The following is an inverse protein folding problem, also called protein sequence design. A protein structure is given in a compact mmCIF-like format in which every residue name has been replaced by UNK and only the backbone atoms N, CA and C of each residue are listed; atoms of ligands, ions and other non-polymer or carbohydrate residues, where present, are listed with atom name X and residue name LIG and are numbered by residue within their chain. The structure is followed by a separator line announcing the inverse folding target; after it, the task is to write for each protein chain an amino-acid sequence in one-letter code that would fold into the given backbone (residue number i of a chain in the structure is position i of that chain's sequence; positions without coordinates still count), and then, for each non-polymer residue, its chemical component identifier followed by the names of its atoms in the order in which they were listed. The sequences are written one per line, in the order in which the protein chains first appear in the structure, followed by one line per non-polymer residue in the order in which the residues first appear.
data_IF_843400385453
#
_entry.id   IF_843400385453
#
_cell.length_a   1.000
_cell.length_b   1.000
_cell.length_c   1.000
_cell.angle_alpha   90.00
_cell.angle_beta   90.00
_cell.angle_gamma   90.00
#
_symmetry.space_group_name_H-M   'P 1'
#
loop_
_entity.id
_entity.type
_entity.pdbx_description
1 polymer ?
#
# COMPACT_ATOMS: atom_id res chain seq x y z
N UNK A 1 47.51 17.33 -43.59
CA UNK A 1 49.02 16.86 -42.72
C UNK A 1 48.39 16.18 -40.96
N UNK A 2 49.55 15.08 -41.06
CA UNK A 2 49.50 14.42 -39.67
C UNK A 2 49.95 14.96 -38.35
N UNK A 3 49.85 14.58 -37.31
CA UNK A 3 50.05 13.10 -36.95
C UNK A 3 49.77 12.92 -35.88
N UNK A 4 48.84 11.46 -34.79
CA UNK A 4 49.22 10.72 -33.73
C UNK A 4 48.77 11.43 -32.51
N UNK A 5 48.31 10.73 -31.84
CA UNK A 5 48.08 9.11 -31.60
C UNK A 5 47.47 9.17 -30.17
N UNK A 6 46.23 7.69 -30.88
CA UNK A 6 45.76 6.97 -29.70
C UNK A 6 46.89 5.93 -28.87
N UNK A 7 46.69 5.84 -27.40
CA UNK A 7 47.00 4.25 -27.43
C UNK A 7 45.47 3.42 -27.08
N UNK A 8 45.29 2.41 -27.48
CA UNK A 8 44.52 1.11 -27.03
C UNK A 8 45.21 0.54 -26.01
N UNK A 9 44.83 -0.41 -25.37
CA UNK A 9 44.92 -1.12 -24.57
C UNK A 9 43.55 -2.18 -24.11
N UNK A 10 43.57 -3.14 -24.45
CA UNK A 10 42.45 -4.31 -24.10
C UNK A 10 43.70 -5.42 -23.85
N UNK A 11 43.14 -6.20 -23.10
CA UNK A 11 42.89 -7.00 -21.53
C UNK A 11 43.78 -7.92 -21.26
N UNK A 12 44.06 -8.33 -20.10
CA UNK A 12 44.80 -8.97 -19.58
C UNK A 12 43.98 -9.70 -18.39
N UNK A 13 44.31 -11.05 -19.12
CA UNK A 13 43.65 -12.63 -17.81
C UNK A 13 44.90 -13.20 -18.90
N UNK A 14 45.61 -14.04 -17.77
CA UNK A 14 45.58 -15.32 -17.15
C UNK A 14 46.35 -15.95 -15.90
N UNK A 15 46.51 -16.49 -15.22
CA UNK A 15 46.44 -17.88 -15.67
C UNK A 15 46.24 -18.60 -14.34
N UNK A 16 45.45 -19.95 -14.23
CA UNK A 16 45.20 -20.67 -13.40
C UNK A 16 46.55 -21.86 -12.68
N UNK A 17 46.53 -22.28 -12.11
CA UNK A 17 46.69 -23.90 -11.90
C UNK A 17 45.95 -24.27 -10.52
N UNK A 18 45.35 -25.70 -10.43
CA UNK A 18 45.54 -26.71 -10.79
C UNK A 18 45.77 -27.11 -9.47
N UNK A 19 45.24 -28.44 -8.84
CA UNK A 19 44.74 -29.74 -8.90
C UNK A 19 44.06 -30.54 -7.42
N UNK A 20 43.03 -31.22 -8.40
CA UNK A 20 42.12 -32.09 -7.57
C UNK A 20 43.43 -33.47 -7.20
N UNK A 21 42.73 -34.88 -6.64
CA UNK A 21 41.35 -35.83 -6.76
C UNK A 21 41.48 -36.64 -5.51
N UNK A 22 40.24 -37.84 -6.27
CA UNK A 22 40.04 -39.18 -5.39
C UNK A 22 39.24 -38.70 -3.95
N UNK A 23 38.62 -39.51 -3.98
CA UNK A 23 37.93 -40.84 -5.20
C UNK A 23 36.18 -41.01 -4.25
N UNK A 24 35.65 -41.56 -4.81
CA UNK A 24 34.69 -42.99 -5.64
C UNK A 24 34.49 -43.93 -4.03
N UNK A 25 33.63 -44.76 -3.71
CA UNK A 25 32.59 -44.98 -5.07
C UNK A 25 31.13 -45.78 -4.42
N UNK A 26 30.57 -45.89 -5.19
CA UNK A 26 29.50 -46.96 -5.01
C UNK A 26 29.29 -48.65 -5.21
N UNK A 27 28.31 -49.35 -5.09
CA UNK A 27 27.12 -49.56 -4.15
C UNK A 27 27.04 -51.54 -3.91
N UNK A 28 26.10 -51.90 -3.93
CA UNK A 28 24.64 -52.18 -3.94
C UNK A 28 24.39 -53.46 -2.58
N UNK A 29 22.81 -53.64 -3.01
CA UNK A 29 21.82 -54.40 -2.76
C UNK A 29 21.54 -55.85 -1.87
N UNK A 30 20.05 -56.16 -1.39
CA UNK A 30 19.29 -56.99 -1.16
C UNK A 30 19.12 -57.36 -0.06
N UNK A 31 18.13 -58.60 0.57
CA UNK A 31 17.08 -58.66 -0.14
C UNK A 31 15.81 -59.20 1.66
N UNK A 32 14.65 -59.09 1.29
CA UNK A 32 13.93 -59.69 1.85
C UNK A 32 14.10 -61.43 2.94
N UNK A 33 13.56 -61.25 4.38
CA UNK A 33 12.52 -62.52 4.25
C UNK A 33 11.97 -62.57 6.10
N UNK A 34 10.43 -63.23 5.32
CA UNK A 34 9.53 -63.54 6.36
C UNK A 34 9.68 -64.27 7.81
N UNK A 35 8.43 -63.86 8.51
CA UNK A 35 7.81 -64.58 8.86
C UNK A 35 8.83 -65.59 10.71
N UNK A 36 7.67 -65.63 11.42
CA UNK A 36 5.93 -65.62 12.10
C UNK A 36 5.94 -65.35 13.59
N UNK A 37 5.16 -64.62 14.02
CA UNK A 37 4.18 -64.80 15.24
C UNK A 37 3.91 -66.09 16.08
N UNK A 38 4.19 -66.28 17.60
CA UNK A 38 2.90 -66.84 17.87
C UNK A 38 2.09 -66.33 19.35
N UNK A 39 0.90 -66.09 19.13
CA UNK A 39 0.08 -65.79 20.60
C UNK A 39 -0.05 -66.73 20.95
N UNK A 40 -0.80 -67.24 22.55
CA UNK A 40 -0.69 -66.27 23.53
C UNK A 40 -0.64 -67.01 25.13
N UNK A 41 -0.98 -66.56 26.24
CA UNK A 41 -2.08 -66.06 26.73
C UNK A 41 -2.54 -65.30 27.70
N UNK A 42 -4.31 -64.81 27.61
CA UNK A 42 -4.69 -63.90 28.48
C UNK A 42 -4.64 -64.63 30.03
N UNK A 43 -3.88 -63.63 31.20
CA UNK A 43 -4.40 -63.73 32.48
C UNK A 43 -3.97 -62.21 33.37
N UNK A 44 -5.06 -61.84 33.77
CA UNK A 44 -5.69 -60.85 35.48
C UNK A 44 -5.13 -59.80 35.23
N UNK A 45 -6.05 -59.18 35.08
CA UNK A 45 -6.08 -57.26 35.91
C UNK A 45 -5.74 -57.95 37.25
N UNK A 46 -4.69 -56.74 38.08
CA UNK A 46 -5.62 -55.86 38.98
C UNK A 46 -5.41 -54.41 38.73
N UNK A 47 -6.81 -53.46 38.81
CA UNK A 47 -6.39 -52.07 39.55
C UNK A 47 -5.71 -51.51 39.94
N UNK A 48 -5.00 -50.42 38.60
CA UNK A 48 -4.92 -49.25 39.14
C UNK A 48 -5.98 -47.91 38.76
N UNK A 49 -6.17 -46.99 39.36
CA UNK A 49 -6.84 -45.77 38.95
C UNK A 49 -5.28 -44.92 38.31
N UNK A 50 -5.67 -44.73 37.15
CA UNK A 50 -5.04 -43.64 36.60
C UNK A 50 -6.03 -42.60 36.06
N UNK A 51 -6.53 -41.70 36.84
CA UNK A 51 -7.19 -40.43 36.28
C UNK A 51 -5.97 -40.08 35.39
N UNK A 52 -5.59 -40.56 34.02
CA UNK A 52 -5.10 -39.52 33.39
C UNK A 52 -5.58 -37.70 33.70
N UNK A 53 -5.85 -37.34 34.10
CA UNK A 53 -6.08 -35.49 33.88
C UNK A 53 -4.80 -34.93 33.15
N UNK A 54 -5.87 -35.04 31.46
CA UNK A 54 -4.39 -34.83 30.47
C UNK A 54 -4.82 -33.20 30.81
N UNK A 55 -4.09 -32.54 31.26
CA UNK A 55 -4.98 -30.92 30.73
C UNK A 55 -4.71 -31.21 29.08
N UNK A 56 -6.43 -30.96 28.82
CA UNK A 56 -6.91 -30.43 27.47
C UNK A 56 -5.59 -29.16 27.18
N UNK A 57 -4.81 -29.57 26.06
CA UNK A 57 -3.87 -28.44 25.40
C UNK A 57 -4.68 -27.45 25.12
N UNK A 58 -4.67 -25.95 25.63
CA UNK A 58 -5.60 -24.84 25.76
C UNK A 58 -4.46 -24.17 24.56
N UNK A 59 -5.31 -24.20 23.47
CA UNK A 59 -5.04 -23.70 22.33
C UNK A 59 -5.06 -22.11 22.67
N UNK A 60 -3.78 -21.87 22.92
CA UNK A 60 -3.77 -20.47 22.75
C UNK A 60 -4.80 -19.12 21.97
N UNK A 61 -5.36 -18.27 22.86
CA UNK A 61 -6.04 -17.38 21.49
C UNK A 61 -5.25 -17.01 20.55
N UNK A 62 -5.84 -17.11 19.16
CA UNK A 62 -5.22 -17.06 18.02
C UNK A 62 -5.07 -14.87 18.46
N UNK A 63 -4.11 -14.64 18.06
CA UNK A 63 -3.40 -13.50 18.07
C UNK A 63 -3.89 -12.44 17.93
N UNK A 64 -3.35 -11.51 18.44
CA UNK A 64 -4.13 -9.46 17.94
C UNK A 64 -4.37 -9.46 16.84
N UNK A 65 -4.08 -9.94 15.46
CA UNK A 65 -4.01 -9.78 14.28
C UNK A 65 -5.15 -9.89 13.61
N UNK A 66 -5.72 -10.81 14.26
CA UNK A 66 -7.32 -10.70 13.60
C UNK A 66 -8.38 -9.50 13.75
N UNK A 67 -8.03 -9.16 15.07
CA UNK A 67 -9.10 -7.83 15.19
C UNK A 67 -8.65 -6.80 14.49
N UNK A 68 -7.09 -6.53 14.25
CA UNK A 68 -6.74 -5.47 13.85
C UNK A 68 -7.21 -5.28 12.14
N UNK A 69 -7.18 -6.36 11.65
CA UNK A 69 -7.76 -6.79 10.41
C UNK A 69 -9.60 -7.03 9.79
N UNK A 70 -9.80 -7.13 11.11
CA UNK A 70 -11.35 -6.60 11.42
C UNK A 70 -11.78 -5.78 11.27
N UNK A 71 -10.93 -4.40 12.23
CA UNK A 71 -11.06 -3.06 12.26
C UNK A 71 -11.23 -2.42 10.89
N UNK A 72 -9.73 -2.33 10.07
CA UNK A 72 -9.44 -2.42 8.56
C UNK A 72 -10.12 -2.51 7.87
N UNK A 73 -10.86 -3.84 7.68
CA UNK A 73 -12.26 -4.27 6.97
C UNK A 73 -13.33 -3.74 6.80
N UNK A 74 -13.65 -3.62 8.32
CA UNK A 74 -14.89 -2.67 8.70
C UNK A 74 -14.98 -1.19 8.14
N UNK A 75 -13.67 -0.53 8.58
CA UNK A 75 -13.64 0.84 8.34
C UNK A 75 -13.71 1.10 6.71
N UNK A 76 -13.32 0.19 5.70
CA UNK A 76 -13.08 0.06 4.45
C UNK A 76 -14.37 -0.24 3.83
N UNK A 77 -15.11 -1.27 4.61
CA UNK A 77 -16.46 -1.53 4.00
C UNK A 77 -17.67 -0.61 4.37
N UNK A 78 -17.24 0.48 5.54
CA UNK A 78 -18.06 1.26 5.95
C UNK A 78 -18.88 1.63 4.38
N UNK A 79 -20.31 2.13 4.89
CA UNK A 79 -21.17 2.20 3.46
C UNK A 79 -21.21 4.60 4.22
N UNK A 80 -20.56 5.30 4.11
CA UNK A 80 -20.43 6.84 4.00
C UNK A 80 -21.37 7.28 3.12
N UNK A 81 -21.82 6.95 2.05
CA UNK A 81 -22.34 7.45 0.48
C UNK A 81 -21.54 7.45 -1.10
N UNK A 82 -21.96 8.40 -1.64
CA UNK A 82 -21.49 8.30 -3.07
C UNK A 82 -20.14 9.12 -2.96
N UNK A 83 -19.69 10.03 -2.28
CA UNK A 83 -18.54 10.78 -1.87
C UNK A 83 -17.81 10.36 -0.28
N UNK A 84 -17.48 9.25 -0.37
CA UNK A 84 -17.40 9.01 0.88
C UNK A 84 -16.15 7.89 0.59
N UNK A 85 -14.91 8.06 1.70
CA UNK A 85 -13.84 7.39 1.78
C UNK A 85 -13.34 7.31 3.25
N UNK A 86 -12.84 6.05 3.77
CA UNK A 86 -12.47 6.26 5.11
C UNK A 86 -11.10 4.66 4.91
N UNK A 87 -9.79 4.94 5.51
CA UNK A 87 -9.44 4.15 5.87
C UNK A 87 -8.36 4.25 7.02
N UNK A 88 -8.34 2.81 7.59
CA UNK A 88 -7.09 3.03 8.75
C UNK A 88 -5.82 3.30 8.55
N UNK A 89 -5.01 4.27 9.16
CA UNK A 89 -3.88 4.96 8.76
C UNK A 89 -2.99 3.88 10.01
N UNK A 90 -3.51 4.17 11.32
CA UNK A 90 -2.63 3.04 12.70
C UNK A 90 -3.59 2.26 13.39
N UNK A 91 -3.44 1.35 13.87
CA UNK A 91 -4.03 0.98 14.89
C UNK A 91 -2.97 0.14 15.88
N UNK A 92 -3.31 0.21 16.89
CA UNK A 92 -2.58 -0.41 18.50
C UNK A 92 -3.78 -0.74 19.16
N UNK A 93 -4.03 -1.83 20.53
CA UNK A 93 -4.87 -2.41 20.62
C UNK A 93 -5.92 -1.43 21.64
N UNK A 94 -5.96 -0.32 21.83
CA UNK A 94 -6.29 1.20 22.78
C UNK A 94 -6.24 2.14 21.93
N UNK A 95 -5.97 2.45 20.28
CA UNK A 95 -6.23 3.13 19.56
C UNK A 95 -6.36 2.79 17.95
N UNK A 96 -7.12 3.17 17.52
CA UNK A 96 -7.47 3.24 16.01
C UNK A 96 -7.18 5.04 15.17
N UNK A 97 -6.32 5.01 14.28
CA UNK A 97 -6.30 6.07 13.07
C UNK A 97 -7.41 6.04 11.97
N UNK A 98 -7.69 6.83 11.73
CA UNK A 98 -8.65 6.95 10.52
C UNK A 98 -8.25 7.63 9.77
N UNK A 99 -8.09 8.14 8.44
CA UNK A 99 -8.12 9.23 7.78
C UNK A 99 -9.40 8.94 6.69
N UNK A 100 -10.05 10.11 6.85
CA UNK A 100 -11.45 10.36 5.60
C UNK A 100 -11.80 11.38 4.73
N UNK A 101 -11.87 11.26 3.69
CA UNK A 101 -12.51 11.87 2.71
C UNK A 101 -13.69 12.28 1.86
N UNK A 102 -14.59 13.23 2.40
CA UNK A 102 -15.78 13.55 1.93
C UNK A 102 -16.21 14.98 1.91
N UNK A 103 -17.41 15.13 1.59
CA UNK A 103 -18.11 16.61 1.39
C UNK A 103 -18.90 17.08 2.75
N UNK A 104 -18.70 16.27 3.61
CA UNK A 104 -19.76 16.43 4.71
C UNK A 104 -19.29 15.65 6.10
N UNK A 105 -19.01 16.12 7.49
CA UNK A 105 -19.24 15.53 8.46
C UNK A 105 -19.74 14.47 9.09
N UNK A 106 -21.03 14.30 9.21
CA UNK A 106 -22.41 13.59 9.12
C UNK A 106 -21.84 11.93 9.00
N UNK A 107 -21.69 12.22 7.64
CA UNK A 107 -21.01 10.04 7.55
C UNK A 107 -19.97 9.85 8.53
N UNK A 108 -19.14 10.51 9.34
CA UNK A 108 -18.15 10.16 9.41
C UNK A 108 -18.72 10.61 11.40
N UNK A 109 -19.05 11.24 11.71
CA UNK A 109 -20.06 10.83 13.05
C UNK A 109 -20.24 9.82 13.17
N UNK A 110 -21.25 9.06 12.39
CA UNK A 110 -22.06 8.09 12.36
C UNK A 110 -21.44 6.81 12.03
N UNK A 111 -20.04 6.65 11.47
CA UNK A 111 -18.71 6.03 11.29
C UNK A 111 -18.19 5.82 12.95
N UNK A 112 -17.72 6.80 13.50
CA UNK A 112 -17.27 7.14 14.55
C UNK A 112 -18.16 6.08 15.65
N UNK A 113 -19.67 6.58 16.08
CA UNK A 113 -20.54 6.18 16.83
C UNK A 113 -20.53 4.39 16.63
N UNK A 114 -21.04 3.74 14.92
CA UNK A 114 -20.73 2.70 14.85
C UNK A 114 -19.41 2.09 14.92
N UNK A 115 -18.82 2.57 14.74
CA UNK A 115 -17.16 1.94 15.32
C UNK A 115 -17.17 1.89 16.94
N UNK A 116 -17.26 2.85 17.39
CA UNK A 116 -17.26 2.50 18.97
C UNK A 116 -18.27 1.49 19.53
N UNK A 117 -19.19 1.97 19.08
CA UNK A 117 -20.43 0.57 19.35
C UNK A 117 -19.89 -0.77 18.90
N UNK A 118 -18.99 -0.75 18.10
CA UNK A 118 -18.73 -2.33 17.86
C UNK A 118 -17.70 -2.86 18.88
N UNK A 119 -16.80 -1.74 18.46
CA UNK A 119 -15.31 -2.38 18.95
C UNK A 119 -15.17 -1.89 20.36
N UNK A 120 -15.75 -1.08 20.61
CA UNK A 120 -15.42 -0.98 22.52
C UNK A 120 -14.40 0.59 22.25
N UNK A 121 -14.05 1.28 21.36
CA UNK A 121 -12.81 1.57 21.07
C UNK A 121 -13.30 3.06 19.80
N UNK A 122 -13.22 4.32 20.79
CA UNK A 122 -13.63 5.07 19.78
C UNK A 122 -12.52 5.67 19.00
N UNK A 123 -12.05 5.53 17.43
CA UNK A 123 -11.27 6.14 16.69
C UNK A 123 -11.25 7.11 16.71
N UNK A 124 -9.59 7.89 16.43
CA UNK A 124 -9.27 8.98 15.94
C UNK A 124 -9.53 9.08 14.43
N UNK A 125 -10.23 9.83 14.18
CA UNK A 125 -10.86 10.23 12.16
C UNK A 125 -10.40 11.89 12.12
N UNK A 126 -9.39 11.64 11.44
CA UNK A 126 -8.96 12.60 10.59
C UNK A 126 -9.90 13.18 9.20
N UNK A 127 -10.72 13.83 9.50
CA UNK A 127 -11.29 14.05 8.34
C UNK A 127 -10.85 15.10 7.23
N UNK A 128 -11.02 15.28 5.86
CA UNK A 128 -10.56 15.73 4.94
C UNK A 128 -11.51 16.24 4.03
N UNK A 129 -12.25 17.39 4.44
CA UNK A 129 -13.28 17.72 3.72
C UNK A 129 -12.96 18.36 2.43
N UNK A 130 -13.57 18.08 1.26
CA UNK A 130 -13.04 17.79 -0.04
C UNK A 130 -14.18 18.67 -0.62
N UNK A 131 -14.23 19.59 -1.90
CA UNK A 131 -15.30 19.74 -2.68
C UNK A 131 -16.25 18.34 -3.47
N UNK A 132 -17.30 18.61 -4.39
CA UNK A 132 -17.95 17.33 -4.74
C UNK A 132 -17.41 17.48 -6.19
N UNK A 133 -16.23 18.81 -6.65
CA UNK A 133 -15.79 18.19 -7.98
C UNK A 133 -14.45 17.18 -7.77
N UNK A 134 -14.00 16.63 -6.60
CA UNK A 134 -13.48 15.90 -6.28
C UNK A 134 -14.13 14.40 -6.34
N UNK A 135 -15.33 14.05 -5.95
CA UNK A 135 -15.80 12.92 -5.45
C UNK A 135 -15.17 11.57 -5.91
N UNK A 136 -14.73 12.00 -7.03
CA UNK A 136 -14.52 10.86 -7.89
C UNK A 136 -13.19 10.40 -7.30
N UNK A 137 -12.36 11.34 -6.90
CA UNK A 137 -11.13 10.21 -5.53
C UNK A 137 -11.80 9.34 -4.87
N UNK A 138 -12.76 9.58 -4.26
CA UNK A 138 -13.28 8.90 -3.23
C UNK A 138 -13.34 7.51 -3.54
N UNK A 139 -14.33 7.32 -4.60
CA UNK A 139 -14.85 5.77 -5.33
C UNK A 139 -13.58 5.82 -5.77
N UNK A 140 -12.02 6.07 -6.54
CA UNK A 140 -11.01 5.63 -7.25
C UNK A 140 -10.42 4.93 -6.03
N UNK A 141 -10.22 5.41 -4.83
CA UNK A 141 -9.91 4.89 -3.42
C UNK A 141 -10.17 3.46 -3.04
N UNK A 142 -11.32 3.79 -2.98
CA UNK A 142 -12.65 2.67 -2.62
C UNK A 142 -12.67 1.22 -3.35
N UNK A 143 -12.04 1.61 -4.65
CA UNK A 143 -11.76 0.31 -5.98
C UNK A 143 -10.30 -0.44 -5.45
N UNK A 144 -9.51 0.82 -5.83
CA UNK A 144 -8.30 0.44 -5.36
C UNK A 144 -7.85 -0.03 -3.86
N UNK A 145 -8.67 0.02 -3.03
CA UNK A 145 -8.21 0.25 -1.40
C UNK A 145 -8.83 -1.34 -1.22
N UNK A 146 -9.78 -1.93 -2.12
CA UNK A 146 -9.62 -3.78 -2.09
C UNK A 146 -8.87 -4.62 -2.45
N UNK A 147 -8.05 -3.88 -3.38
CA UNK A 147 -7.00 -5.03 -3.99
C UNK A 147 -5.86 -5.13 -2.72
N UNK A 148 -5.24 -6.29 -2.26
CA UNK A 148 -4.44 -6.80 -1.52
C UNK A 148 -3.14 -6.08 -1.58
N UNK A 149 -2.93 -5.05 -2.97
CA UNK A 149 -1.95 -4.56 -3.01
C UNK A 149 -1.05 -3.67 -2.21
N UNK A 150 0.09 -3.30 -2.48
CA UNK A 150 0.86 -2.72 -1.00
C UNK A 150 0.29 -1.16 -1.61
N UNK A 151 0.18 -0.48 -0.34
CA UNK A 151 0.12 0.99 -0.40
C UNK A 151 1.45 1.42 -0.59
N UNK A 152 1.54 2.22 -1.48
CA UNK A 152 2.57 3.56 -1.40
C UNK A 152 2.30 4.61 -0.08
N UNK A 153 3.42 4.51 0.72
CA UNK A 153 3.41 5.61 1.55
C UNK A 153 3.83 7.30 1.65
N UNK A 154 2.96 8.23 1.16
CA UNK A 154 3.06 9.39 0.92
C UNK A 154 3.12 10.19 2.17
N UNK A 155 3.85 11.08 2.34
CA UNK A 155 4.55 11.85 3.32
C UNK A 155 4.47 13.17 3.07
N UNK A 156 3.34 14.14 2.95
CA UNK A 156 3.87 15.61 2.95
C UNK A 156 4.76 16.57 4.06
N UNK A 157 5.17 17.57 3.45
CA UNK A 157 6.00 18.13 4.40
C UNK A 157 5.35 19.15 5.09
N UNK A 158 3.95 19.67 4.69
CA UNK A 158 2.99 20.64 5.16
C UNK A 158 1.82 20.29 4.86
N UNK A 159 0.98 20.58 5.30
CA UNK A 159 -0.81 20.45 4.88
C UNK A 159 -1.61 21.76 4.55
N UNK A 160 -0.69 22.86 5.11
CA UNK A 160 -1.33 24.40 4.64
C UNK A 160 -0.42 24.89 3.80
N UNK A 161 -0.60 25.12 2.40
CA UNK A 161 0.80 25.86 1.76
C UNK A 161 0.10 27.15 1.05
N UNK A 162 1.07 28.03 1.60
CA UNK A 162 0.51 29.40 0.79
C UNK A 162 0.68 29.46 -0.64
N UNK A 163 -0.01 30.16 -1.00
CA UNK A 163 0.01 30.74 -2.81
C UNK A 163 1.27 30.67 -3.01
N UNK A 164 1.59 30.12 -4.25
CA UNK A 164 3.09 30.17 -5.03
C UNK A 164 3.87 29.60 -4.13
N UNK A 165 3.78 28.90 -2.74
CA UNK A 165 5.36 27.97 -1.90
C UNK A 165 5.50 26.58 -2.94
N UNK A 166 6.45 26.18 -2.21
CA UNK A 166 6.21 24.75 -2.79
C UNK A 166 4.78 23.62 -1.91
N UNK A 167 4.64 23.26 -2.47
CA UNK A 167 4.30 21.35 -1.48
C UNK A 167 5.27 20.53 -1.85
N UNK A 168 5.81 20.00 -1.07
CA UNK A 168 7.03 19.25 -0.78
C UNK A 168 5.99 18.01 -0.32
N UNK A 169 6.76 16.53 -0.36
CA UNK A 169 7.00 15.47 -0.14
C UNK A 169 8.03 14.49 -0.20
N UNK A 170 7.73 13.22 0.11
CA UNK A 170 8.04 11.96 0.55
C UNK A 170 7.28 10.62 0.02
N UNK A 171 8.00 9.73 -0.72
CA UNK A 171 7.14 9.33 -1.60
C UNK A 171 7.83 7.56 -1.04
N UNK A 172 7.11 6.65 -0.67
CA UNK A 172 8.08 5.15 -0.03
C UNK A 172 7.08 4.39 -0.70
N UNK A 173 8.04 3.43 -1.53
CA UNK A 173 6.96 2.15 -2.70
C UNK A 173 7.91 1.22 -2.30
N UNK A 174 7.31 0.07 -2.17
CA UNK A 174 8.50 -1.17 -2.68
C UNK A 174 9.06 -1.16 -3.85
N UNK A 175 10.50 -1.34 -3.88
CA UNK A 175 11.35 -1.43 -5.32
C UNK A 175 10.40 -2.98 -5.91
N UNK A 176 10.67 -2.13 -7.37
CA UNK A 176 10.10 -2.83 -8.71
C UNK A 176 8.62 -2.72 -9.05
N UNK A 177 8.79 -1.21 -7.93
CA UNK A 177 7.02 -0.77 -8.58
C UNK A 177 6.99 0.53 -9.02
N UNK A 178 6.40 1.27 -10.04
CA UNK A 178 6.20 2.12 -10.75
C UNK A 178 4.92 3.17 -10.26
N UNK A 179 5.79 4.65 -9.82
CA UNK A 179 4.11 5.45 -9.09
C UNK A 179 3.78 6.81 -10.61
N UNK A 180 2.75 6.82 -10.47
CA UNK A 180 2.01 7.70 -11.17
C UNK A 180 1.67 9.20 -9.88
N UNK A 181 1.84 10.21 -10.34
CA UNK A 181 1.79 11.41 -9.30
C UNK A 181 0.99 12.32 -9.82
N UNK A 182 -0.36 12.24 -9.26
CA UNK A 182 -1.34 13.53 -9.56
C UNK A 182 -1.59 14.41 -8.82
N UNK A 183 -1.70 16.01 -9.04
CA UNK A 183 -2.26 16.99 -7.73
C UNK A 183 -3.34 17.49 -8.94
N UNK A 184 -4.60 17.47 -7.87
CA UNK A 184 -6.03 17.27 -8.04
C UNK A 184 -6.53 18.57 -7.02
N UNK A 185 -7.13 19.50 -7.65
CA UNK A 185 -7.07 20.90 -7.74
C UNK A 185 -8.54 20.87 -7.00
N UNK A 186 -9.06 21.89 -6.40
CA UNK A 186 -10.37 22.21 -5.77
C UNK A 186 -11.64 21.95 -6.58
N UNK A 187 -11.67 22.04 -7.78
CA UNK A 187 -12.31 21.99 -9.20
C UNK A 187 -12.60 20.52 -9.50
N UNK A 188 -11.71 19.47 -8.87
CA UNK A 188 -11.58 18.14 -9.71
C UNK A 188 -11.01 17.96 -10.58
N UNK A 189 -9.79 18.62 -11.24
CA UNK A 189 -8.66 19.36 -12.10
C UNK A 189 -7.54 18.68 -11.88
N UNK A 190 -7.21 16.96 -12.76
CA UNK A 190 -5.80 16.78 -12.22
C UNK A 190 -4.71 16.93 -12.85
N UNK A 191 -3.18 17.39 -12.57
CA UNK A 191 -2.05 17.71 -13.34
C UNK A 191 -1.29 16.63 -13.05
N UNK A 192 -0.74 16.33 -13.84
CA UNK A 192 0.08 15.33 -13.77
C UNK A 192 1.68 15.98 -12.77
N UNK A 193 2.25 15.26 -12.20
CA UNK A 193 3.30 15.38 -11.41
C UNK A 193 4.72 14.74 -11.89
N UNK A 194 4.51 13.75 -12.08
CA UNK A 194 5.61 12.54 -12.54
C UNK A 194 6.92 13.44 -12.92
N UNK A 195 7.41 13.83 -13.94
CA UNK A 195 8.33 15.09 -14.30
C UNK A 195 9.31 15.68 -13.54
N UNK A 196 8.02 15.59 -12.34
CA UNK A 196 8.29 16.44 -11.15
C UNK A 196 9.19 15.79 -9.83
N UNK A 197 9.05 14.12 -10.02
CA UNK A 197 9.43 13.44 -9.11
C UNK A 197 10.93 12.97 -9.19
N UNK A 198 11.64 12.96 -8.21
CA UNK A 198 13.23 13.01 -8.17
C UNK A 198 13.11 11.57 -7.50
N UNK A 199 13.81 10.77 -7.82
CA UNK A 199 13.54 9.26 -8.22
C UNK A 199 14.94 9.27 -6.93
N UNK A 200 15.17 8.27 -5.88
CA UNK A 200 16.27 7.88 -5.27
C UNK A 200 16.10 6.03 -5.01
N UNK A 201 17.08 5.58 -4.51
CA UNK A 201 16.99 4.23 -4.45
C UNK A 201 15.95 3.45 -3.72
N UNK A 202 15.22 3.81 -2.63
CA UNK A 202 14.47 3.46 -1.81
C UNK A 202 13.42 4.50 -1.37
N UNK A 203 13.39 5.54 -2.10
CA UNK A 203 11.80 6.97 -2.25
C UNK A 203 11.88 7.78 -3.45
N UNK A 204 11.02 8.44 -3.45
CA UNK A 204 10.83 9.82 -3.80
C UNK A 204 10.32 11.28 -3.39
N UNK A 205 11.46 12.14 -4.29
CA UNK A 205 10.72 13.47 -3.41
C UNK A 205 10.27 14.03 -4.29
N UNK A 206 9.43 15.15 -4.03
CA UNK A 206 9.29 16.00 -4.75
C UNK A 206 8.81 17.48 -3.86
N UNK A 207 9.43 18.78 -4.78
CA UNK A 207 8.72 20.08 -4.13
C UNK A 207 8.82 20.55 -5.66
N UNK A 208 7.27 21.11 -5.28
CA UNK A 208 6.48 21.85 -6.62
C UNK A 208 5.93 22.98 -6.45
N UNK A 209 6.12 24.35 -6.47
CA UNK A 209 5.57 25.66 -6.98
C UNK A 209 4.18 25.26 -7.33
N UNK A 210 2.99 25.69 -6.30
CA UNK A 210 1.83 25.56 -6.63
C UNK A 210 1.28 26.97 -6.60
N UNK A 211 0.22 27.43 -7.23
CA UNK A 211 -0.45 28.58 -7.25
C UNK A 211 -1.92 28.27 -7.71
N UNK A 212 -2.64 29.23 -7.19
CA UNK A 212 -3.88 29.53 -7.36
C UNK A 212 -3.87 29.66 -8.77
N UNK A 213 -5.49 29.76 -9.28
CA UNK A 213 -5.79 30.86 -10.43
C UNK A 213 -5.94 32.19 -10.11
N UNK A 214 -6.21 32.56 -10.94
CA UNK A 214 -6.23 34.80 -11.01
C UNK A 214 -7.39 34.60 -10.12
N UNK A 215 -8.62 33.88 -10.07
CA UNK A 215 -9.93 34.12 -9.60
C UNK A 215 -9.96 34.02 -7.68
N UNK A 216 -9.62 32.81 -8.09
CA UNK A 216 -9.16 31.66 -6.57
C UNK A 216 -8.38 32.84 -5.96
N UNK A 217 -7.02 33.28 -6.43
CA UNK A 217 -6.39 34.43 -5.79
C UNK A 217 -6.85 35.87 -5.22
N UNK A 218 -7.29 36.20 -6.26
CA UNK A 218 -8.57 37.62 -6.09
C UNK A 218 -9.31 37.18 -4.99
N UNK A 219 -10.05 35.96 -4.56
CA UNK A 219 -10.91 35.74 -3.62
C UNK A 219 -10.62 35.08 -2.21
N UNK A 220 -8.99 35.19 -2.40
CA UNK A 220 -8.18 35.22 -0.73
C UNK A 220 -8.45 34.07 -0.06
N UNK A 221 -9.30 32.71 -0.85
CA UNK A 221 -9.49 31.49 -0.61
C UNK A 221 -8.76 30.35 -0.07
N UNK A 222 -8.59 30.10 1.06
CA UNK A 222 -7.62 28.82 1.33
C UNK A 222 -8.68 27.49 0.54
N UNK A 223 -8.38 26.61 -0.43
CA UNK A 223 -8.52 25.20 -1.33
C UNK A 223 -8.04 24.23 -1.02
N UNK A 224 -8.91 23.44 -1.26
CA UNK A 224 -8.99 21.81 -1.01
C UNK A 224 -7.83 21.09 -1.70
N UNK A 225 -7.01 20.42 -1.83
CA UNK A 225 -5.93 20.11 -3.03
C UNK A 225 -5.68 18.59 -2.25
N UNK A 226 -5.73 17.74 -3.63
CA UNK A 226 -5.42 15.91 -3.45
C UNK A 226 -3.85 16.06 -3.89
N UNK A 227 -3.02 15.56 -3.11
CA UNK A 227 -1.86 14.55 -4.02
C UNK A 227 -2.81 12.93 -3.54
N UNK A 228 -3.15 12.34 -5.26
CA UNK A 228 -2.93 10.92 -5.35
C UNK A 228 -2.23 10.27 -6.00
N UNK A 229 -1.45 9.34 -5.26
CA UNK A 229 -0.08 8.60 -5.93
C UNK A 229 -0.84 7.03 -6.77
N UNK A 230 -0.97 6.69 -7.58
CA UNK A 230 -1.12 5.09 -8.05
C UNK A 230 -0.37 4.27 -8.02
N UNK A 231 0.41 3.23 -7.87
CA UNK A 231 1.68 2.29 -7.62
C UNK A 231 1.07 0.97 -8.32
N UNK A 232 1.99 0.84 -9.12
CA UNK A 232 1.91 -1.03 -9.44
C UNK A 232 3.33 -1.52 -10.28
N UNK A 233 3.01 -2.42 -10.73
CA UNK A 233 4.17 -3.45 -11.61
C UNK A 233 4.36 -2.88 -12.85
N UNK A 234 3.59 -1.75 -13.56
CA UNK A 234 3.66 -1.51 -14.59
C UNK A 234 2.89 -0.10 -14.71
N UNK A 235 3.65 1.00 -16.04
CA UNK A 235 3.27 2.35 -15.70
C UNK A 235 1.77 2.24 -16.16
N UNK A 236 1.44 3.25 -16.04
CA UNK A 236 0.05 3.91 -16.22
C UNK A 236 -0.46 4.89 -17.89
N UNK A 237 -0.82 4.26 -18.38
CA UNK A 237 -0.66 5.27 -19.88
C UNK A 237 -1.95 6.17 -19.65
N UNK A 238 -3.07 6.02 -19.13
CA UNK A 238 -4.09 7.03 -18.63
C UNK A 238 -3.46 8.34 -17.84
N UNK A 239 -2.72 7.90 -17.17
CA UNK A 239 -2.02 9.14 -15.91
C UNK A 239 -0.52 9.67 -16.51
N UNK A 240 -0.82 9.34 -17.91
CA UNK A 240 1.02 9.91 -18.65
C UNK A 240 -0.19 11.16 -19.69
N UNK A 241 -0.73 12.25 -19.18
CA UNK A 241 -0.53 13.33 -19.20
C UNK A 241 -0.53 14.99 -19.31
N UNK A 242 -0.46 15.50 -20.58
CA UNK A 242 0.19 17.02 -20.10
C UNK A 242 -0.67 18.20 -20.09
N UNK A 243 -1.76 17.84 -20.32
CA UNK A 243 -3.09 19.03 -20.76
C UNK A 243 -4.15 18.71 -18.87
N UNK A 244 -4.32 19.70 -18.15
CA UNK A 244 -5.15 19.59 -17.14
C UNK A 244 -6.40 18.51 -16.89
N UNK A 245 -6.44 18.02 -16.71
CA UNK A 245 -8.04 16.83 -17.21
C UNK A 245 -8.66 16.84 -15.90
N UNK A 246 -9.72 16.59 -16.26
CA UNK A 246 -10.88 16.59 -15.28
C UNK A 246 -11.13 15.08 -14.65
N UNK A 247 -10.95 14.91 -13.39
CA UNK A 247 -10.64 13.74 -12.67
C UNK A 247 -11.89 12.89 -13.27
N UNK A 248 -13.17 13.07 -13.11
CA UNK A 248 -14.49 12.64 -13.50
C UNK A 248 -13.89 11.58 -15.03
N UNK A 249 -13.18 12.52 -15.82
CA UNK A 249 -12.82 11.63 -17.03
C UNK A 249 -11.57 11.07 -16.76
N UNK A 250 -10.90 11.44 -16.07
CA UNK A 250 -9.28 10.40 -15.85
C UNK A 250 -9.62 8.90 -15.20
N UNK A 251 -9.68 9.26 -13.79
CA UNK A 251 -9.93 8.39 -13.14
C UNK A 251 -10.75 7.16 -13.21
N UNK A 252 -11.85 7.01 -13.83
CA UNK A 252 -12.27 6.05 -14.57
C UNK A 252 -11.53 5.22 -15.86
N UNK A 253 -10.80 6.44 -16.68
CA UNK A 253 -9.90 5.44 -17.85
C UNK A 253 -8.96 4.68 -16.98
N UNK A 254 -8.10 5.01 -16.15
CA UNK A 254 -7.36 4.74 -15.13
C UNK A 254 -7.80 3.52 -14.65
N UNK A 255 -8.96 3.51 -14.11
CA UNK A 255 -9.19 1.86 -13.70
C UNK A 255 -9.58 1.11 -14.58
N UNK A 256 -10.06 1.60 -15.77
CA UNK A 256 -10.32 1.08 -17.20
C UNK A 256 -8.99 -0.60 -17.80
N UNK A 257 -7.99 0.86 -17.39
CA UNK A 257 -6.39 0.21 -17.81
C UNK A 257 -6.03 -0.54 -16.74
N UNK A 258 -6.10 -0.49 -15.70
CA UNK A 258 -5.80 -0.99 -14.43
C UNK A 258 -6.64 -2.65 -14.17
N UNK A 259 -7.85 -2.59 -14.49
CA UNK A 259 -8.75 -3.91 -14.79
C UNK A 259 -8.41 -4.71 -15.98
N UNK A 260 -8.10 -3.81 -17.17
CA UNK A 260 -7.62 -4.60 -18.40
C UNK A 260 -6.52 -4.88 -18.10
N UNK A 261 -5.88 -5.11 -17.47
CA UNK A 261 -4.50 -5.57 -17.59
C UNK A 261 -4.07 -6.27 -15.99
N UNK A 262 -5.14 -6.87 -15.11
CA UNK A 262 -5.34 -7.74 -14.22
C UNK A 262 -3.98 -7.86 -13.46
N UNK A 263 -3.50 -6.17 -13.07
CA UNK A 263 -2.61 -5.70 -12.32
C UNK A 263 -2.96 -5.66 -11.17
N UNK A 264 -1.67 -5.74 -10.05
CA UNK A 264 -1.76 -5.33 -8.71
C UNK A 264 -2.04 -3.94 -8.32
N UNK A 265 -2.60 -3.43 -8.61
CA UNK A 265 -1.96 -1.84 -8.46
C UNK A 265 -3.25 -0.90 -7.03
N UNK A 266 -2.04 -0.47 -6.24
CA UNK A 266 -2.18 0.50 -5.27
C UNK A 266 -2.56 1.64 -5.48
N UNK A 267 -3.45 2.60 -4.72
CA UNK A 267 -3.32 4.28 -4.50
C UNK A 267 -3.52 4.54 -3.11
N UNK A 268 -2.71 5.85 -3.10
CA UNK A 268 -3.13 6.62 -1.58
C UNK A 268 -3.15 8.05 -2.06
N UNK A 269 -3.77 8.63 -0.97
CA UNK A 269 -4.58 9.94 -1.31
C UNK A 269 -3.50 10.88 -0.25
N UNK A 270 -3.38 12.53 -0.44
CA UNK A 270 -3.15 13.51 0.90
C UNK A 270 -3.53 14.68 0.30
N UNK A 271 -3.81 14.98 1.68
CA UNK A 271 -4.73 16.02 1.40
C UNK A 271 -4.10 17.42 1.81
N UNK A 272 -3.88 18.86 1.66
CA UNK A 272 -3.04 19.95 1.67
C UNK A 272 -4.78 21.04 1.51
N UNK A 273 -4.24 22.33 2.12
CA UNK A 273 -4.86 23.40 1.68
C UNK A 273 -4.36 24.24 0.92
N UNK A 274 -4.69 24.71 -0.04
CA UNK A 274 -3.52 25.78 -1.02
C UNK A 274 -4.55 27.52 -0.37
N UNK A 275 -3.68 27.96 -0.02
CA UNK A 275 -3.93 29.76 -0.07
C UNK A 275 -3.37 29.95 0.82
N UNK A 276 -4.01 31.38 1.28
CA UNK A 276 -3.51 32.38 2.03
C UNK A 276 -2.64 33.36 1.29
#
# INVERSE_FOLDING_TARGET
MPKAQQPANEPAKPKAADKAPDGATTPPEAATTTSPQPEPPAAKQPNETVVLNVPKPQVPPAAPANETAQRASWVSDFSGGDCFYATMTSATDNAVAIEGFGTAVQPFERMMSDFQARFQVEPDISVRLIEPAQCEVTNFLHLLGRTGADKPRLVLDRTLVPNGSPIGGTLVTRGGLISNVLLIDHRGIAFNLDDRIVAQPDRATFSIPIGLGAADKAAGKVLPQIILVITGPRDVKAAVFSAPTPVSALLPRILDEIEANRSDYSATAKYFRLGG
#
